data_IF_537212998221
#
_entry.id   IF_537212998221
#
_cell.length_a   1.000
_cell.length_b   1.000
_cell.length_c   1.000
_cell.angle_alpha   90.00
_cell.angle_beta   90.00
_cell.angle_gamma   90.00
#
_symmetry.space_group_name_H-M   'P 1'
#
loop_
_entity.id
_entity.type
_entity.pdbx_description
1 polymer ?
#
# COMPACT_ATOMS: atom_id res chain seq x y z
N UNK A 1 18.57 -29.10 9.37
CA UNK A 1 18.40 -27.37 9.74
C UNK A 1 16.67 -28.33 10.11
N UNK A 2 16.49 -27.87 11.28
CA UNK A 2 15.22 -27.78 11.91
C UNK A 2 14.70 -26.79 11.69
N UNK A 3 13.43 -26.47 10.76
CA UNK A 3 12.89 -24.99 10.54
C UNK A 3 11.94 -25.29 12.00
N UNK A 4 12.45 -24.18 12.46
CA UNK A 4 11.84 -24.43 13.88
C UNK A 4 10.51 -23.39 13.61
N UNK A 5 9.32 -23.60 13.25
CA UNK A 5 7.97 -22.64 13.48
C UNK A 5 7.86 -22.07 14.61
N UNK A 6 7.61 -20.45 14.34
CA UNK A 6 7.25 -19.63 15.39
C UNK A 6 6.71 -19.53 16.25
N UNK A 7 5.65 -19.40 17.57
CA UNK A 7 4.90 -19.73 18.11
C UNK A 7 3.80 -18.73 17.71
N UNK A 8 2.37 -19.13 18.04
CA UNK A 8 1.20 -18.58 17.51
C UNK A 8 1.32 -16.67 18.29
N UNK A 9 1.63 -16.64 19.93
CA UNK A 9 2.20 -15.92 20.43
C UNK A 9 3.03 -14.88 20.28
N UNK A 10 4.20 -14.99 19.26
CA UNK A 10 5.18 -14.69 18.55
C UNK A 10 4.83 -13.63 17.76
N UNK A 11 4.01 -14.24 17.09
CA UNK A 11 3.61 -13.83 15.54
C UNK A 11 2.63 -12.70 15.95
N UNK A 12 1.92 -12.64 16.90
CA UNK A 12 0.69 -11.66 17.29
C UNK A 12 1.79 -10.66 17.77
N UNK A 13 2.41 -11.11 18.70
CA UNK A 13 3.29 -10.25 18.84
C UNK A 13 4.23 -9.10 18.19
N UNK A 14 4.78 -9.72 17.02
CA UNK A 14 5.59 -9.19 15.75
C UNK A 14 4.22 -8.32 15.13
N UNK A 15 3.31 -8.86 14.37
CA UNK A 15 2.37 -8.14 14.00
C UNK A 15 1.90 -7.11 14.87
N UNK A 16 1.67 -7.18 16.29
CA UNK A 16 0.78 -5.95 16.98
C UNK A 16 2.04 -4.68 16.87
N UNK A 17 3.54 -4.88 17.14
CA UNK A 17 4.43 -4.41 17.23
C UNK A 17 5.04 -3.81 15.83
N UNK A 18 4.52 -4.20 14.45
CA UNK A 18 4.48 -3.76 12.79
C UNK A 18 3.58 -2.50 13.28
N UNK A 19 2.65 -3.20 13.62
CA UNK A 19 1.22 -2.13 13.34
C UNK A 19 1.13 -1.07 13.92
N UNK A 20 1.77 -1.52 15.22
CA UNK A 20 2.16 0.31 15.97
C UNK A 20 3.24 1.31 15.76
N UNK A 21 4.15 0.23 15.07
CA UNK A 21 5.60 1.28 13.99
C UNK A 21 4.74 2.34 13.08
N UNK A 22 3.41 1.15 12.15
CA UNK A 22 3.40 1.73 10.57
C UNK A 22 2.29 2.31 10.46
N UNK A 23 1.18 3.06 11.50
CA UNK A 23 0.02 3.71 11.86
C UNK A 23 -0.68 3.92 10.95
N UNK A 24 0.53 4.97 10.28
CA UNK A 24 -0.42 5.71 8.96
C UNK A 24 -0.44 4.85 7.51
N UNK A 25 0.55 3.89 7.42
CA UNK A 25 0.26 2.77 6.44
C UNK A 25 -1.17 1.98 6.88
N UNK A 26 -1.24 1.36 7.89
CA UNK A 26 -1.90 0.55 8.60
C UNK A 26 -3.71 1.23 8.07
N UNK A 27 -3.63 2.55 8.37
CA UNK A 27 -4.77 3.26 8.17
C UNK A 27 -4.86 3.39 6.47
N UNK A 28 -4.07 3.64 5.65
CA UNK A 28 -4.16 3.54 4.57
C UNK A 28 -4.46 2.51 3.86
N UNK A 29 -4.28 1.15 4.49
CA UNK A 29 -4.39 0.13 3.96
C UNK A 29 -5.42 -0.85 4.05
N UNK A 30 -6.50 0.15 5.78
CA UNK A 30 -7.50 -0.27 5.95
C UNK A 30 -8.18 1.02 4.99
N UNK A 31 -8.29 1.83 4.76
CA UNK A 31 -9.65 2.78 4.02
C UNK A 31 -9.24 2.28 3.16
N UNK A 32 -8.56 2.27 1.87
CA UNK A 32 -8.27 1.17 0.41
C UNK A 32 -9.09 0.32 0.85
N UNK A 33 -9.13 -1.04 2.08
CA UNK A 33 -10.17 -2.28 1.60
C UNK A 33 -11.35 -1.46 2.00
N UNK A 34 -11.77 -0.86 2.52
CA UNK A 34 -13.29 -0.51 2.92
C UNK A 34 -13.81 0.51 2.01
N UNK A 35 -13.10 0.94 0.52
CA UNK A 35 -13.35 1.97 -0.05
C UNK A 35 -13.45 1.25 -1.49
N UNK A 36 -12.81 -0.56 -1.18
CA UNK A 36 -12.42 -1.66 -2.58
C UNK A 36 -13.96 -1.81 -2.60
N UNK A 37 -14.13 -2.54 -1.12
CA UNK A 37 -15.58 -3.14 -0.64
C UNK A 37 -16.82 -2.52 -1.25
N UNK A 38 -16.51 -1.22 -0.87
CA UNK A 38 -17.95 0.34 -1.05
C UNK A 38 -17.92 0.02 -2.54
N UNK A 39 -16.95 -0.04 -3.12
CA UNK A 39 -16.79 -0.08 -4.92
C UNK A 39 -17.48 -0.82 -5.59
N UNK A 40 -16.98 -2.23 -5.30
CA UNK A 40 -17.97 -3.66 -5.40
C UNK A 40 -19.76 -3.32 -4.98
N UNK A 41 -19.94 -3.09 -4.03
CA UNK A 41 -21.93 -2.86 -3.79
C UNK A 41 -22.05 -1.96 -4.49
N UNK A 42 -21.63 -0.79 -4.73
CA UNK A 42 -22.03 0.29 -5.62
C UNK A 42 -22.42 0.23 -6.89
N UNK A 43 -24.17 0.06 -7.17
CA UNK A 43 -24.60 -0.78 -8.89
C UNK A 43 -24.60 0.55 -9.87
N UNK A 44 -23.79 0.17 -11.18
CA UNK A 44 -23.95 0.94 -12.05
C UNK A 44 -25.30 1.47 -12.81
N UNK A 45 -25.03 3.18 -12.60
CA UNK A 45 -25.91 4.08 -13.11
C UNK A 45 -26.64 4.96 -12.12
N UNK A 46 -26.51 4.65 -10.58
CA UNK A 46 -27.26 5.11 -9.38
C UNK A 46 -26.45 6.08 -8.99
N UNK A 47 -24.99 6.12 -8.82
CA UNK A 47 -24.13 6.91 -7.72
C UNK A 47 -22.42 6.93 -8.94
N UNK A 48 -22.04 8.16 -8.74
CA UNK A 48 -20.77 8.57 -9.85
C UNK A 48 -20.25 8.23 -8.46
N UNK A 49 -19.21 6.74 -9.46
CA UNK A 49 -17.91 5.72 -8.76
C UNK A 49 -16.76 6.76 -8.89
N UNK A 50 -16.45 7.96 -9.34
CA UNK A 50 -14.89 8.58 -9.70
C UNK A 50 -14.46 9.13 -8.76
N UNK A 51 -15.48 9.51 -7.60
CA UNK A 51 -15.12 9.92 -6.20
C UNK A 51 -14.60 8.69 -5.17
N UNK A 52 -14.62 7.62 -5.88
CA UNK A 52 -14.75 5.86 -5.10
C UNK A 52 -13.34 5.48 -5.48
N UNK A 53 -13.39 5.88 -6.66
CA UNK A 53 -12.26 5.27 -7.62
C UNK A 53 -10.87 5.80 -6.92
N UNK A 54 -10.95 7.76 -7.14
CA UNK A 54 -10.02 7.99 -6.67
C UNK A 54 -9.92 8.31 -5.10
N UNK A 55 -10.34 8.32 -4.47
CA UNK A 55 -10.16 7.70 -3.14
C UNK A 55 -9.03 6.49 -2.69
N UNK A 56 -9.70 5.37 -3.30
CA UNK A 56 -9.38 4.14 -3.65
C UNK A 56 -7.73 4.52 -3.82
N UNK A 57 -7.47 4.93 -5.00
CA UNK A 57 -6.36 5.24 -5.84
C UNK A 57 -4.75 5.82 -4.72
N UNK A 58 -5.84 7.03 -4.22
CA UNK A 58 -4.74 8.21 -3.46
C UNK A 58 -4.78 7.08 -2.28
N UNK A 59 -5.30 6.33 -1.47
CA UNK A 59 -5.48 5.43 -0.31
C UNK A 59 -4.53 4.51 -0.36
N UNK A 60 -4.75 3.76 -1.52
CA UNK A 60 -3.72 3.04 -1.94
C UNK A 60 -2.09 3.37 -1.92
N UNK A 61 -2.29 4.66 -2.43
CA UNK A 61 -0.63 5.03 -2.99
C UNK A 61 -0.36 5.42 -1.73
N UNK A 62 -1.04 5.72 -0.68
CA UNK A 62 -0.75 6.42 0.99
C UNK A 62 0.25 5.41 1.84
N UNK A 63 -0.14 3.62 1.27
CA UNK A 63 1.00 2.54 1.51
C UNK A 63 2.26 2.80 1.72
N UNK A 64 3.04 3.13 0.13
CA UNK A 64 3.84 3.04 0.51
C UNK A 64 4.55 4.44 0.17
N UNK A 65 4.00 5.46 0.56
CA UNK A 65 4.06 7.09 0.62
C UNK A 65 4.62 7.11 1.99
N UNK A 66 3.76 6.12 3.45
CA UNK A 66 4.11 6.35 4.38
C UNK A 66 4.91 5.66 5.05
N UNK A 67 5.05 4.24 4.36
CA UNK A 67 6.14 3.44 4.67
C UNK A 67 7.56 3.79 4.44
N UNK A 68 7.47 4.77 2.97
CA UNK A 68 8.87 5.26 2.77
C UNK A 68 9.14 6.61 3.82
N UNK A 69 8.31 7.89 4.36
CA UNK A 69 8.43 8.71 4.72
C UNK A 69 8.61 8.23 6.47
N UNK A 70 7.86 7.46 7.02
CA UNK A 70 8.12 6.76 8.48
C UNK A 70 9.20 5.87 8.27
N UNK A 71 9.91 5.52 7.30
CA UNK A 71 11.34 5.11 7.00
C UNK A 71 12.25 6.37 7.13
N UNK A 72 12.31 7.38 6.41
CA UNK A 72 13.12 8.72 6.45
C UNK A 72 13.03 8.92 8.10
N UNK A 73 11.79 9.57 8.55
CA UNK A 73 11.78 9.66 9.63
C UNK A 73 12.68 9.18 10.60
N UNK A 74 12.48 7.93 11.07
CA UNK A 74 12.92 6.82 11.86
C UNK A 74 15.08 6.80 11.47
N UNK A 75 15.19 7.06 10.13
CA UNK A 75 16.89 7.34 9.70
C UNK A 75 17.07 8.28 10.21
N UNK A 76 16.46 9.64 10.00
CA UNK A 76 17.08 11.09 9.97
C UNK A 76 16.37 11.52 11.40
N UNK A 77 16.35 10.54 12.47
CA UNK A 77 15.19 10.90 14.11
C UNK A 77 14.73 11.76 14.45
N UNK A 78 14.00 12.15 13.53
CA UNK A 78 12.91 13.17 13.16
C UNK A 78 11.94 12.97 14.48
N UNK A 79 12.13 13.74 15.02
CA UNK A 79 11.26 13.72 16.25
C UNK A 79 10.53 15.09 16.92
N UNK A 80 9.01 14.89 17.41
CA UNK A 80 8.08 16.04 17.88
C UNK A 80 7.62 16.90 16.21
N UNK A 81 7.78 17.69 16.25
CA UNK A 81 7.07 18.86 15.20
C UNK A 81 7.57 18.26 14.12
N UNK A 82 8.85 17.82 13.95
CA UNK A 82 9.50 17.54 12.42
C UNK A 82 8.58 16.36 11.73
N UNK A 83 8.90 15.39 12.69
CA UNK A 83 7.55 14.02 12.26
C UNK A 83 5.82 14.99 11.73
N UNK A 84 5.70 15.02 12.37
CA UNK A 84 4.21 16.04 12.31
C UNK A 84 4.13 16.38 11.55
N UNK A 85 5.18 17.46 10.68
CA UNK A 85 5.36 18.17 10.04
C UNK A 85 5.71 17.28 8.34
N UNK A 86 6.35 16.34 8.71
CA UNK A 86 6.77 15.12 7.43
C UNK A 86 5.70 14.44 7.02
N UNK A 87 4.94 14.04 8.19
CA UNK A 87 3.27 13.37 7.84
C UNK A 87 2.36 14.17 7.27
N UNK A 88 2.27 15.23 7.91
CA UNK A 88 1.01 16.49 6.99
C UNK A 88 1.38 16.54 5.54
N UNK A 89 3.00 16.37 5.00
CA UNK A 89 3.25 17.00 4.20
C UNK A 89 2.70 15.64 2.87
N UNK A 90 2.83 14.28 3.64
CA UNK A 90 2.50 13.05 3.08
C UNK A 90 0.96 12.77 2.80
N UNK A 91 -0.09 13.42 3.74
CA UNK A 91 -1.41 13.54 3.76
C UNK A 91 -1.80 14.92 2.52
N UNK A 92 -1.33 15.81 2.36
CA UNK A 92 -1.30 16.81 1.58
C UNK A 92 -1.14 16.77 0.57
N UNK A 93 0.03 15.46 -0.17
CA UNK A 93 0.80 15.07 -1.36
C UNK A 93 -0.66 13.91 -1.91
N UNK A 94 -1.19 13.31 -0.93
CA UNK A 94 -2.48 12.37 -1.42
C UNK A 94 -3.49 13.11 -1.81
N UNK A 95 -3.90 14.12 -1.13
CA UNK A 95 -5.19 14.95 -1.32
C UNK A 95 -4.78 15.95 -2.78
N UNK A 96 -3.64 16.01 -3.12
CA UNK A 96 -3.12 16.88 -4.28
C UNK A 96 -3.21 15.41 -5.47
N UNK A 97 -2.75 14.30 -5.05
CA UNK A 97 -2.90 13.39 -5.97
C UNK A 97 -4.75 13.00 -6.08
N UNK A 98 -5.56 13.07 -5.06
CA UNK A 98 -7.04 12.89 -5.47
C UNK A 98 -7.82 13.93 -6.26
N UNK A 99 -7.36 15.35 -6.23
CA UNK A 99 -7.74 16.62 -6.45
C UNK A 99 -7.09 16.32 -8.14
N UNK A 100 -6.45 15.65 -8.69
CA UNK A 100 -5.60 15.50 -9.88
C UNK A 100 -6.08 14.66 -10.84
N UNK A 101 -6.87 13.66 -10.40
CA UNK A 101 -7.72 12.77 -10.74
C UNK A 101 -9.38 13.35 -11.04
N UNK A 102 -9.83 12.90 -12.18
CA UNK A 102 -11.09 13.27 -13.21
C UNK A 102 -12.06 13.21 -11.64
N UNK A 103 -12.90 13.93 -11.99
CA UNK A 103 -14.05 13.97 -10.86
C UNK A 103 -15.36 13.42 -11.79
N UNK A 104 -15.57 13.40 -13.16
CA UNK A 104 -16.76 12.57 -13.80
C UNK A 104 -15.84 11.67 -14.74
N UNK A 105 -17.32 10.93 -15.26
CA UNK A 105 -16.62 9.98 -16.28
C UNK A 105 -17.11 10.89 -17.83
N UNK A 106 -16.06 11.86 -17.87
CA UNK A 106 -15.78 12.52 -19.24
C UNK A 106 -15.42 12.09 -20.12
N UNK A 107 -15.66 11.65 -21.02
CA UNK A 107 -15.08 10.71 -22.32
C UNK A 107 -14.07 11.22 -22.94
N UNK A 108 -13.54 12.15 -22.79
CA UNK A 108 -12.45 13.15 -23.22
C UNK A 108 -11.10 13.19 -22.26
N UNK A 109 -10.45 12.14 -23.12
CA UNK A 109 -8.76 12.06 -22.32
C UNK A 109 -8.86 11.42 -21.07
N UNK A 110 -9.31 10.38 -21.02
CA UNK A 110 -9.72 9.81 -19.36
C UNK A 110 -8.29 9.45 -19.22
N UNK A 111 -7.51 8.33 -20.01
CA UNK A 111 -5.83 7.71 -19.80
C UNK A 111 -4.69 9.11 -19.44
N UNK A 112 -4.89 10.06 -19.60
CA UNK A 112 -3.83 11.03 -19.12
C UNK A 112 -3.70 11.46 -17.41
N UNK A 113 -4.65 11.46 -17.30
CA UNK A 113 -4.55 12.04 -15.17
C UNK A 113 -3.95 10.38 -14.43
N UNK A 114 -4.98 8.92 -15.46
CA UNK A 114 -4.34 7.67 -14.95
C UNK A 114 -2.45 7.27 -15.32
N UNK A 115 -2.45 8.00 -16.40
CA UNK A 115 -0.71 7.78 -17.03
C UNK A 115 -0.07 8.69 -15.44
N UNK A 116 -0.05 9.80 -15.22
CA UNK A 116 0.06 10.39 -14.25
C UNK A 116 0.02 10.15 -12.85
N UNK A 117 -0.92 9.26 -12.66
CA UNK A 117 -0.91 8.47 -11.35
C UNK A 117 -0.10 7.19 -11.02
N UNK A 118 0.53 6.49 -12.34
CA UNK A 118 0.85 5.45 -12.26
C UNK A 118 2.67 5.46 -12.47
N UNK A 119 2.90 7.04 -13.11
CA UNK A 119 4.12 7.45 -12.65
C UNK A 119 4.60 7.88 -11.41
N UNK A 120 3.48 8.42 -10.31
CA UNK A 120 3.36 8.41 -9.12
C UNK A 120 3.81 7.56 -8.22
N UNK A 121 3.13 6.50 -8.87
CA UNK A 121 3.15 5.22 -7.97
C UNK A 121 4.62 4.47 -8.13
N UNK A 122 4.86 4.75 -9.89
CA UNK A 122 6.47 3.90 -9.51
C UNK A 122 7.14 4.83 -9.00
N UNK A 123 6.98 6.11 -9.23
CA UNK A 123 8.29 7.20 -8.18
C UNK A 123 8.54 6.67 -6.50
N UNK A 124 6.87 6.37 -6.37
CA UNK A 124 7.23 6.43 -5.06
C UNK A 124 7.84 4.81 -4.73
N UNK A 125 7.37 4.08 -5.28
CA UNK A 125 8.26 2.46 -5.04
C UNK A 125 9.54 2.36 -5.26
N UNK A 126 9.87 3.36 -5.87
CA UNK A 126 11.20 3.45 -6.72
C UNK A 126 12.06 4.23 -5.32
N UNK A 127 10.96 5.43 -4.40
CA UNK A 127 11.51 6.37 -3.52
C UNK A 127 11.41 5.38 -2.49
N UNK A 128 10.65 4.16 -1.88
CA UNK A 128 10.82 3.39 -0.82
C UNK A 128 12.34 2.55 -1.10
N UNK A 129 12.69 1.94 -2.51
CA UNK A 129 13.81 1.53 -2.27
C UNK A 129 15.45 2.00 -1.92
N UNK A 130 15.32 3.82 -2.07
CA UNK A 130 16.81 4.14 -1.53
C UNK A 130 16.66 5.16 -0.65
N UNK A 131 15.24 5.30 0.02
CA UNK A 131 15.22 6.70 0.82
C UNK A 131 15.81 6.48 2.32
N UNK A 132 16.13 5.64 2.49
CA UNK A 132 16.86 4.89 4.27
C UNK A 132 18.03 4.98 3.29
N UNK A 133 18.40 5.24 2.58
CA UNK A 133 19.96 5.64 2.08
C UNK A 133 20.68 7.26 2.04
N UNK A 134 19.37 7.95 1.80
CA UNK A 134 19.70 8.84 1.31
C UNK A 134 20.99 10.28 1.64
N UNK A 135 21.26 9.32 2.85
CA UNK A 135 22.41 10.35 3.92
C UNK A 135 23.55 9.27 4.19
N UNK A 136 23.61 8.12 3.72
CA UNK A 136 25.06 7.77 3.79
C UNK A 136 25.50 6.66 2.57
N UNK A 137 26.85 6.21 2.25
CA UNK A 137 27.16 5.90 1.34
C UNK A 137 27.37 4.29 1.41
N UNK A 138 26.53 3.91 2.32
CA UNK A 138 26.38 2.34 2.94
C UNK A 138 26.06 1.28 1.66
N UNK A 139 26.71 1.27 0.33
CA UNK A 139 26.61 0.41 -0.57
C UNK A 139 25.67 -1.27 -0.22
N UNK A 140 27.17 -1.55 0.89
CA UNK A 140 26.13 -2.92 0.77
C UNK A 140 25.21 -2.70 1.92
N UNK A 141 24.75 -2.15 2.74
CA UNK A 141 23.51 -1.99 3.49
C UNK A 141 22.36 -1.56 2.50
N UNK A 142 22.81 -0.70 1.48
CA UNK A 142 21.84 -1.04 0.46
C UNK A 142 21.69 -1.73 -0.16
N UNK A 143 22.29 -2.47 -0.87
CA UNK A 143 22.12 -3.82 -1.79
C UNK A 143 21.37 -4.92 -0.79
N UNK A 144 21.45 -5.33 0.70
CA UNK A 144 21.06 -6.20 1.38
C UNK A 144 19.46 -5.75 1.98
N UNK A 145 19.39 -4.13 1.74
CA UNK A 145 17.82 -4.02 2.10
C UNK A 145 16.75 -4.21 1.08
N UNK A 146 17.53 -4.17 0.01
CA UNK A 146 16.78 -4.07 -1.55
C UNK A 146 16.38 -5.42 -1.77
N UNK A 147 17.38 -6.01 -1.64
CA UNK A 147 17.53 -7.70 -1.78
C UNK A 147 16.27 -8.46 -0.48
N UNK A 148 16.18 -8.21 0.50
CA UNK A 148 15.12 -8.39 1.60
C UNK A 148 13.98 -7.57 1.14
N UNK A 149 13.94 -6.90 1.06
CA UNK A 149 12.86 -6.00 0.35
C UNK A 149 11.93 -6.42 -0.90
N UNK A 150 12.52 -6.99 -2.16
CA UNK A 150 12.31 -8.16 -3.06
C UNK A 150 11.79 -9.62 -2.67
N UNK A 151 12.63 -9.92 -1.83
CA UNK A 151 12.27 -11.31 -1.63
C UNK A 151 11.05 -11.47 -0.65
N UNK A 152 11.09 -10.55 0.40
CA UNK A 152 10.03 -10.06 0.87
C UNK A 152 8.26 -9.98 0.19
N UNK A 153 8.87 -8.69 -0.89
CA UNK A 153 7.68 -8.75 -1.75
C UNK A 153 7.61 -10.04 -2.29
N UNK A 154 8.12 -10.71 -2.76
CA UNK A 154 7.81 -12.21 -3.75
C UNK A 154 7.19 -13.22 -2.98
N UNK A 155 8.08 -12.94 -1.67
CA UNK A 155 6.82 -13.91 -0.65
C UNK A 155 5.75 -13.80 -0.19
N UNK A 156 5.43 -12.38 0.15
CA UNK A 156 3.96 -11.80 0.33
C UNK A 156 3.42 -12.31 -1.03
N UNK A 157 3.44 -12.06 -2.20
CA UNK A 157 2.55 -12.05 -3.76
C UNK A 157 2.25 -13.44 -3.65
N UNK A 158 3.21 -14.43 -3.62
CA UNK A 158 3.39 -16.07 -3.59
C UNK A 158 2.15 -16.31 -2.55
N UNK A 159 2.09 -16.06 -1.16
CA UNK A 159 1.59 -16.04 -0.18
C UNK A 159 -0.16 -15.39 -0.38
N UNK A 160 -0.16 -14.39 -1.05
CA UNK A 160 -1.62 -13.95 -0.84
C UNK A 160 -2.22 -14.37 -2.33
N UNK A 161 -1.22 -15.03 -3.44
CA UNK A 161 -1.75 -15.66 -4.57
C UNK A 161 -2.14 -17.04 -4.48
N UNK A 162 -1.79 -17.76 -3.34
CA UNK A 162 -2.25 -19.32 -2.93
C UNK A 162 -3.38 -18.80 -2.53
N UNK A 163 -3.38 -18.27 -1.98
CA UNK A 163 -5.24 -18.06 -0.53
C UNK A 163 -5.82 -17.37 -1.41
N UNK A 164 -5.74 -16.91 -2.14
CA UNK A 164 -6.49 -16.32 -3.50
C UNK A 164 -7.07 -17.31 -4.34
N UNK A 165 -5.73 -18.19 -5.07
CA UNK A 165 -6.15 -19.22 -5.62
C UNK A 165 -7.32 -20.65 -5.22
N UNK A 166 -7.07 -20.77 -3.51
CA UNK A 166 -7.30 -21.39 -2.57
C UNK A 166 -8.87 -21.19 -2.66
N UNK A 167 -9.21 -19.93 -2.11
CA UNK A 167 -10.11 -19.58 -1.92
C UNK A 167 -11.57 -19.37 -3.17
N UNK A 168 -10.90 -19.16 -4.48
CA UNK A 168 -11.27 -18.86 -5.62
C UNK A 168 -11.56 -20.78 -5.96
N UNK A 169 -10.83 -21.56 -5.63
CA UNK A 169 -11.24 -23.03 -5.89
C UNK A 169 -12.34 -23.53 -4.84
N UNK A 170 -12.33 -23.42 -4.17
CA UNK A 170 -13.34 -23.55 -2.82
C UNK A 170 -15.06 -23.18 -3.29
N UNK A 171 -14.44 -21.77 -3.77
CA UNK A 171 -16.48 -21.16 -3.81
C UNK A 171 -16.43 -21.74 -5.22
N UNK A 172 -15.86 -22.07 -6.38
CA UNK A 172 -16.22 -22.87 -7.48
C UNK A 172 -16.66 -24.24 -7.33
N UNK A 173 -15.85 -24.81 -6.41
CA UNK A 173 -16.07 -25.89 -5.84
C UNK A 173 -17.67 -26.11 -5.20
N UNK A 174 -17.83 -25.07 -4.41
CA UNK A 174 -19.26 -24.85 -3.83
C UNK A 174 -20.33 -24.54 -4.68
N UNK A 175 -20.27 -24.08 -5.95
CA UNK A 175 -21.28 -23.12 -6.82
C UNK A 175 -22.04 -24.54 -7.61
N UNK A 176 -20.82 -25.27 -8.19
CA UNK A 176 -20.46 -26.76 -8.69
C UNK A 176 -21.48 -27.71 -8.26
N UNK A 177 -21.14 -27.79 -6.56
CA UNK A 177 -21.74 -28.81 -6.16
C UNK A 177 -23.67 -28.05 -6.02
N UNK A 178 -23.88 -27.03 -5.67
CA UNK A 178 -25.13 -26.82 -5.34
C UNK A 178 -25.99 -25.95 -6.65
N UNK A 179 -25.16 -26.07 -8.03
CA UNK A 179 -26.42 -25.55 -8.84
C UNK A 179 -26.61 -26.83 -9.73
#
# INVERSE_FOLDING_TARGET
MQVKIPSVDYLIAQSKASLLRFPLVVVSAVMASVLAICLVEIHDGVVNRMPYINSLLSTALGIPLFYCLKTLIERKELTGIKSVAVNSLGVLALVLVYLSLPGTDSTTNISLPYIRYAVFNISIHLMVSFAPFLSHGELNGFWQYNKNLFLRFCQSVLYSGFLFLGLVLALSSLRLLFD
#
